data_IF_615596785201
#
_entry.id   IF_615596785201
#
_cell.length_a   1.000
_cell.length_b   1.000
_cell.length_c   1.000
_cell.angle_alpha   90.00
_cell.angle_beta   90.00
_cell.angle_gamma   90.00
#
_symmetry.space_group_name_H-M   'P 1'
#
loop_
_entity.id
_entity.type
_entity.pdbx_description
1 polymer ?
#
# COMPACT_ATOMS: atom_id res chain seq x y z
N UNK A 1 2.53 -19.35 -26.81
CA UNK A 1 2.47 -18.80 -25.65
C UNK A 1 4.19 -17.83 -25.67
N UNK A 2 3.53 -16.76 -25.42
CA UNK A 2 4.61 -15.31 -24.98
C UNK A 2 5.08 -15.80 -23.44
N UNK A 3 6.34 -15.03 -23.15
CA UNK A 3 6.40 -15.12 -21.87
C UNK A 3 8.05 -14.05 -21.66
N UNK A 4 7.92 -13.74 -20.37
CA UNK A 4 8.98 -12.82 -20.27
C UNK A 4 10.65 -13.75 -20.04
N UNK A 5 12.09 -13.21 -20.57
CA UNK A 5 13.02 -14.01 -19.95
C UNK A 5 14.23 -13.37 -20.28
N UNK A 6 14.76 -13.28 -19.12
CA UNK A 6 16.38 -12.84 -18.60
C UNK A 6 17.31 -13.23 -19.30
N UNK A 7 18.40 -12.96 -19.91
CA UNK A 7 19.58 -13.27 -20.47
C UNK A 7 20.55 -12.42 -20.35
N UNK A 8 21.31 -13.67 -19.52
CA UNK A 8 23.35 -12.63 -19.14
C UNK A 8 24.17 -12.69 -20.53
N UNK A 9 24.79 -12.06 -20.83
CA UNK A 9 25.81 -11.46 -21.73
C UNK A 9 27.25 -10.99 -21.27
N UNK A 10 28.10 -11.73 -21.41
CA UNK A 10 29.32 -11.31 -21.11
C UNK A 10 30.42 -10.44 -21.64
N UNK A 11 30.59 -8.86 -21.39
CA UNK A 11 30.92 -7.99 -22.26
C UNK A 11 32.72 -8.80 -22.31
N UNK A 12 33.40 -7.92 -23.55
CA UNK A 12 34.59 -8.21 -23.51
C UNK A 12 35.35 -7.43 -22.53
N UNK A 13 35.03 -6.44 -21.85
CA UNK A 13 35.82 -6.27 -20.28
C UNK A 13 35.47 -7.60 -19.27
N UNK A 14 34.89 -8.68 -19.51
CA UNK A 14 34.18 -9.16 -18.50
C UNK A 14 33.02 -8.80 -17.65
N UNK A 15 32.57 -7.45 -17.83
CA UNK A 15 31.21 -7.68 -17.62
C UNK A 15 29.92 -8.43 -17.42
N UNK A 16 29.51 -8.47 -16.65
CA UNK A 16 27.60 -9.67 -16.98
C UNK A 16 26.80 -8.29 -16.63
N UNK A 17 26.28 -8.53 -18.04
CA UNK A 17 24.97 -7.49 -18.75
C UNK A 17 23.25 -8.38 -18.19
N UNK A 18 22.73 -7.97 -18.27
CA UNK A 18 21.47 -8.72 -17.65
C UNK A 18 19.94 -8.47 -19.37
N UNK A 19 19.99 -8.83 -19.95
CA UNK A 19 18.88 -8.47 -20.99
C UNK A 19 17.65 -8.91 -20.97
N UNK A 20 16.37 -8.21 -21.13
CA UNK A 20 14.80 -8.75 -20.65
C UNK A 20 14.72 -9.02 -22.04
N UNK A 21 13.77 -10.27 -22.63
CA UNK A 21 13.26 -9.86 -24.15
C UNK A 21 11.85 -10.50 -23.42
N UNK A 22 10.65 -10.93 -24.91
CA UNK A 22 9.49 -11.26 -24.39
C UNK A 22 10.11 -12.44 -25.44
N UNK A 23 9.89 -13.54 -25.26
CA UNK A 23 9.83 -14.40 -26.14
C UNK A 23 9.29 -15.46 -26.44
N UNK A 24 8.58 -16.44 -27.47
CA UNK A 24 7.60 -16.93 -27.42
C UNK A 24 7.87 -18.79 -27.61
N UNK A 25 7.21 -19.65 -27.25
CA UNK A 25 7.70 -21.00 -27.46
C UNK A 25 6.49 -21.82 -28.59
N UNK A 26 7.29 -22.17 -29.95
CA UNK A 26 6.65 -22.85 -30.62
C UNK A 26 7.01 -23.84 -31.06
N UNK A 27 6.41 -25.06 -31.72
CA UNK A 27 6.60 -26.19 -31.96
C UNK A 27 7.27 -26.38 -33.50
N UNK A 28 8.43 -26.89 -33.90
CA UNK A 28 8.86 -27.09 -35.38
C UNK A 28 9.12 -28.47 -35.67
N UNK A 29 8.93 -29.51 -36.64
CA UNK A 29 9.78 -30.72 -36.87
C UNK A 29 9.80 -31.55 -35.17
N UNK A 30 8.80 -31.65 -34.57
CA UNK A 30 8.75 -32.47 -33.44
C UNK A 30 9.62 -31.85 -31.92
N UNK A 31 9.84 -30.68 -32.24
CA UNK A 31 10.72 -30.34 -31.52
C UNK A 31 10.21 -29.32 -30.43
N UNK A 32 10.01 -28.71 -29.22
CA UNK A 32 9.68 -27.45 -28.99
C UNK A 32 11.09 -26.40 -28.92
N UNK A 33 10.57 -25.08 -29.90
CA UNK A 33 11.80 -24.29 -30.09
C UNK A 33 11.09 -22.81 -29.01
N UNK A 34 12.17 -21.73 -29.22
CA UNK A 34 11.74 -20.68 -28.29
C UNK A 34 12.57 -19.35 -29.62
N UNK A 35 11.38 -18.67 -30.32
CA UNK A 35 11.76 -17.08 -30.64
C UNK A 35 11.72 -16.03 -30.16
N UNK A 36 12.49 -14.96 -30.04
CA UNK A 36 12.72 -13.86 -29.89
C UNK A 36 11.70 -13.07 -30.27
N UNK A 37 10.86 -12.39 -30.05
CA UNK A 37 9.79 -11.46 -30.35
C UNK A 37 10.35 -9.89 -30.17
N UNK A 38 10.55 -10.22 -29.46
CA UNK A 38 11.43 -8.50 -28.78
C UNK A 38 12.60 -8.34 -27.47
N UNK A 39 13.42 -7.31 -27.85
CA UNK A 39 14.35 -6.93 -26.27
C UNK A 39 13.60 -5.61 -26.04
N UNK A 40 13.95 -5.66 -24.99
CA UNK A 40 13.50 -4.70 -24.11
C UNK A 40 14.56 -4.43 -23.50
N UNK A 41 15.79 -4.50 -23.56
CA UNK A 41 16.93 -3.91 -23.65
C UNK A 41 17.66 -4.24 -21.85
N UNK A 42 18.43 -3.70 -21.74
CA UNK A 42 19.27 -3.75 -20.56
C UNK A 42 18.16 -3.62 -19.22
N UNK A 43 18.83 -4.46 -18.15
CA UNK A 43 17.45 -4.64 -17.05
C UNK A 43 17.80 -3.50 -15.97
N UNK A 44 18.87 -3.15 -15.70
CA UNK A 44 19.45 -1.43 -14.99
C UNK A 44 18.76 -0.79 -15.27
N UNK A 45 19.18 -0.73 -17.20
CA UNK A 45 18.41 0.71 -17.91
C UNK A 45 16.80 0.29 -17.75
N UNK A 46 16.36 -0.67 -17.87
CA UNK A 46 14.53 -1.13 -17.66
C UNK A 46 14.15 -0.67 -16.39
N UNK A 47 15.00 -0.88 -15.69
CA UNK A 47 14.05 -0.45 -14.01
C UNK A 47 14.01 0.71 -13.94
N UNK A 48 14.61 1.55 -13.86
CA UNK A 48 14.04 3.30 -14.59
C UNK A 48 12.39 3.42 -14.73
N UNK A 49 11.82 2.78 -16.12
CA UNK A 49 11.09 3.12 -16.99
C UNK A 49 10.08 2.08 -17.08
N UNK A 50 10.24 0.89 -15.89
CA UNK A 50 9.33 -0.49 -15.86
C UNK A 50 8.09 0.20 -15.68
N UNK A 51 7.24 0.62 -14.81
CA UNK A 51 6.55 1.03 -14.57
C UNK A 51 5.56 1.89 -15.34
N UNK A 52 5.94 2.54 -16.21
CA UNK A 52 5.22 3.62 -17.35
C UNK A 52 5.60 2.51 -18.24
N UNK A 53 6.24 1.86 -18.45
CA UNK A 53 5.90 0.70 -19.51
C UNK A 53 5.26 -0.14 -18.98
N UNK A 54 4.81 -0.66 -17.99
CA UNK A 54 4.01 -1.63 -17.43
C UNK A 54 2.62 -0.93 -17.61
N UNK A 55 2.30 0.04 -17.35
CA UNK A 55 1.13 1.07 -17.14
C UNK A 55 0.60 1.03 -18.83
N UNK A 56 1.78 1.17 -19.80
CA UNK A 56 1.70 1.75 -21.13
C UNK A 56 0.93 0.46 -21.60
N UNK A 57 1.35 -0.49 -21.61
CA UNK A 57 1.09 -1.97 -22.24
C UNK A 57 -0.36 -2.11 -21.66
N UNK A 58 -0.41 -2.42 -20.50
CA UNK A 58 -2.04 -2.54 -19.94
C UNK A 58 -2.69 -1.45 -20.83
N UNK A 59 -2.91 -0.60 -20.71
CA UNK A 59 -3.51 0.88 -21.80
C UNK A 59 -3.45 0.01 -22.95
N UNK A 60 -2.75 -0.29 -23.71
CA UNK A 60 -2.76 -0.80 -25.23
C UNK A 60 -3.59 -1.88 -25.06
N UNK A 61 -3.46 -2.95 -23.91
CA UNK A 61 -3.83 -4.00 -23.92
C UNK A 61 -5.62 -3.77 -23.96
N UNK A 62 -6.10 -2.83 -23.46
CA UNK A 62 -7.39 -2.69 -22.63
C UNK A 62 -7.28 -3.04 -21.46
N UNK A 63 -6.69 -3.02 -20.14
CA UNK A 63 -6.74 -4.00 -19.19
C UNK A 63 -6.59 -2.90 -18.18
N UNK A 64 -7.07 -3.39 -16.97
CA UNK A 64 -6.74 -2.20 -16.02
C UNK A 64 -6.12 -1.82 -15.31
N UNK A 65 -5.42 -0.41 -14.85
CA UNK A 65 -4.16 -0.46 -14.48
C UNK A 65 -3.78 -0.47 -13.50
N UNK A 66 -2.40 -1.15 -12.97
CA UNK A 66 -1.93 -1.52 -11.85
C UNK A 66 -1.25 -0.12 -11.15
N UNK A 67 -1.64 -0.44 -10.14
CA UNK A 67 -1.35 0.54 -8.72
C UNK A 67 -0.43 -0.15 -8.06
N UNK A 68 0.89 0.72 -8.32
CA UNK A 68 2.09 0.53 -7.68
C UNK A 68 2.21 1.43 -6.13
N UNK A 69 3.11 0.66 -5.18
CA UNK A 69 2.80 1.19 -3.96
C UNK A 69 3.12 2.83 -3.79
N UNK A 70 3.22 3.42 -4.94
CA UNK A 70 4.04 4.91 -4.84
C UNK A 70 2.64 5.85 -5.42
N UNK A 71 1.67 5.10 -5.76
CA UNK A 71 0.57 5.47 -6.37
C UNK A 71 -0.10 5.25 -5.01
N UNK A 72 -0.44 4.64 -4.00
CA UNK A 72 -1.01 4.87 -2.58
C UNK A 72 -0.68 6.19 -1.80
N UNK A 73 -2.13 6.64 -1.80
CA UNK A 73 -1.89 7.42 -0.59
C UNK A 73 -2.72 7.28 0.51
N UNK A 74 -2.10 7.43 2.05
CA UNK A 74 -2.98 7.74 3.00
C UNK A 74 -3.99 8.07 3.35
N UNK A 75 -5.15 7.87 3.03
CA UNK A 75 -6.26 8.35 3.10
C UNK A 75 -6.58 9.31 4.43
N UNK A 76 -6.14 8.31 5.14
CA UNK A 76 -6.53 8.90 6.76
C UNK A 76 -5.87 8.45 7.85
N UNK A 77 -5.32 8.50 8.73
CA UNK A 77 -4.51 7.54 10.03
C UNK A 77 -5.28 8.20 10.96
N UNK A 78 -5.99 6.99 11.29
CA UNK A 78 -7.21 7.05 12.79
C UNK A 78 -6.52 7.03 13.44
N UNK A 79 -6.37 7.96 14.99
CA UNK A 79 -5.61 8.00 15.95
C UNK A 79 -6.47 6.57 17.09
N UNK A 80 -6.58 6.19 17.78
CA UNK A 80 -7.61 5.12 18.50
C UNK A 80 -6.22 5.02 19.76
N UNK A 81 -4.91 5.39 19.59
CA UNK A 81 -4.33 4.72 21.22
C UNK A 81 -4.64 6.23 22.56
N UNK A 82 -4.73 7.73 21.94
CA UNK A 82 -5.19 8.55 23.00
C UNK A 82 -6.58 8.21 23.16
N UNK A 83 -7.42 8.20 22.66
CA UNK A 83 -8.81 7.49 22.98
C UNK A 83 -9.07 6.36 24.14
N UNK A 84 -8.22 5.76 23.61
CA UNK A 84 -7.83 4.18 24.77
C UNK A 84 -7.56 4.51 25.74
N UNK A 85 -6.46 5.29 25.60
CA UNK A 85 -5.88 5.71 27.32
C UNK A 85 -6.88 6.39 28.20
N UNK A 86 -7.04 7.84 27.13
CA UNK A 86 -8.16 8.22 28.13
C UNK A 86 -9.27 7.73 28.87
N UNK A 87 -9.65 6.36 28.29
CA UNK A 87 -11.04 6.10 28.67
C UNK A 87 -10.59 4.82 29.40
N UNK A 88 -9.09 4.40 29.53
CA UNK A 88 -8.88 3.74 31.06
C UNK A 88 -8.01 4.41 31.94
N UNK A 89 -7.78 6.10 31.53
CA UNK A 89 -7.26 6.55 33.09
C UNK A 89 -8.68 7.04 33.79
N UNK A 90 -9.96 7.16 32.26
CA UNK A 90 -11.34 7.95 33.01
C UNK A 90 -12.03 6.73 34.01
N UNK A 91 -11.63 5.33 33.57
CA UNK A 91 -12.22 4.35 34.58
C UNK A 91 -11.34 4.08 35.93
N UNK A 92 -10.23 4.11 35.69
CA UNK A 92 -9.34 4.08 36.90
C UNK A 92 -9.11 5.01 37.81
N UNK A 93 -9.86 6.36 37.51
CA UNK A 93 -9.42 7.20 38.44
C UNK A 93 -11.48 7.79 38.86
N UNK A 94 -11.96 7.00 38.44
CA UNK A 94 -13.92 6.71 38.76
C UNK A 94 -14.40 8.17 38.39
N UNK A 95 -13.71 8.56 37.16
CA UNK A 95 -13.98 10.31 37.30
C UNK A 95 -15.89 10.29 36.57
N UNK A 96 -16.41 9.12 35.98
CA UNK A 96 -17.66 8.64 35.70
C UNK A 96 -18.61 8.87 37.44
N UNK A 97 -18.42 8.25 37.95
CA UNK A 97 -18.90 8.08 39.82
C UNK A 97 -18.53 9.79 40.25
N UNK A 98 -17.28 10.44 39.67
CA UNK A 98 -17.32 11.60 40.38
C UNK A 98 -18.42 12.78 39.92
N UNK A 99 -18.24 12.69 38.36
CA UNK A 99 -18.81 13.73 37.47
C UNK A 99 -20.38 13.26 37.81
N UNK A 100 -21.04 12.04 37.94
CA UNK A 100 -22.49 12.12 38.01
C UNK A 100 -22.65 12.37 39.24
N UNK A 101 -21.67 12.30 40.45
CA UNK A 101 -22.02 12.92 41.65
C UNK A 101 -22.62 13.91 41.86
N UNK A 102 -21.35 15.07 41.39
CA UNK A 102 -21.69 16.35 41.08
C UNK A 102 -22.87 17.06 40.43
N UNK A 103 -22.69 16.19 39.52
CA UNK A 103 -24.04 17.00 38.47
C UNK A 103 -25.35 16.28 38.62
N UNK A 104 -25.81 15.47 39.73
CA UNK A 104 -27.10 15.01 40.55
C UNK A 104 -27.76 16.42 41.19
N UNK A 105 -27.09 16.87 40.92
CA UNK A 105 -27.36 18.35 41.79
C UNK A 105 -28.59 19.23 41.00
N UNK A 106 -28.30 19.19 39.92
CA UNK A 106 -28.68 20.10 38.64
C UNK A 106 -29.88 19.55 37.52
N UNK A 107 -30.41 18.69 38.12
CA UNK A 107 -31.66 17.73 38.12
C UNK A 107 -32.12 17.64 36.45
N UNK A 108 -31.01 17.21 35.84
CA UNK A 108 -30.61 17.27 34.05
C UNK A 108 -30.92 16.04 33.47
N UNK A 109 -31.62 15.24 32.39
CA UNK A 109 -31.42 14.44 32.16
C UNK A 109 -30.54 13.92 30.55
N UNK A 110 -29.27 14.19 31.07
CA UNK A 110 -28.24 14.02 29.73
C UNK A 110 -27.23 13.49 30.13
N UNK A 111 -26.68 13.20 29.00
CA UNK A 111 -25.19 11.81 29.62
C UNK A 111 -24.43 12.99 29.23
N UNK A 112 -23.98 13.27 30.14
CA UNK A 112 -22.93 14.41 30.57
C UNK A 112 -21.95 13.75 30.76
N UNK A 113 -21.60 12.45 31.47
CA UNK A 113 -20.46 11.86 31.58
C UNK A 113 -19.69 11.54 30.12
N UNK A 114 -20.54 11.02 29.33
CA UNK A 114 -19.87 10.75 28.00
C UNK A 114 -19.49 11.99 26.96
N UNK A 115 -20.29 13.09 26.83
CA UNK A 115 -20.52 14.36 26.80
C UNK A 115 -18.72 14.89 26.85
N UNK A 116 -18.40 14.79 28.70
CA UNK A 116 -17.21 15.40 28.43
C UNK A 116 -15.82 14.07 28.98
N UNK A 117 -16.26 13.11 28.72
CA UNK A 117 -15.40 12.29 27.74
C UNK A 117 -15.07 12.41 26.49
N UNK A 118 -15.74 12.65 26.02
CA UNK A 118 -15.55 13.03 24.16
C UNK A 118 -14.80 14.30 24.04
N UNK A 119 -15.15 15.71 24.86
CA UNK A 119 -14.53 16.72 24.94
C UNK A 119 -13.36 16.48 25.55
N UNK A 120 -12.64 15.73 26.82
CA UNK A 120 -11.45 15.61 26.99
C UNK A 120 -10.54 14.91 26.07
N UNK A 121 -11.12 13.40 25.54
CA UNK A 121 -10.94 12.88 24.44
C UNK A 121 -10.18 13.57 23.30
N UNK A 122 -11.20 14.61 22.58
CA UNK A 122 -10.67 15.51 21.59
C UNK A 122 -9.54 16.23 21.88
N UNK A 123 -9.69 17.10 23.38
CA UNK A 123 -8.53 17.64 23.63
C UNK A 123 -7.55 17.28 23.83
N UNK A 124 -7.09 15.82 23.86
CA UNK A 124 -6.00 14.88 24.27
C UNK A 124 -5.17 15.11 22.88
N UNK A 125 -6.22 14.44 21.90
CA UNK A 125 -5.87 14.56 20.73
C UNK A 125 -5.64 15.75 19.31
N UNK A 126 -6.02 17.20 19.89
CA UNK A 126 -5.64 18.19 19.81
C UNK A 126 -4.56 18.21 19.75
#
# INVERSE_FOLDING_TARGET
MAFIRTVKTRSSSGQVHEYVRIVEAYFEAGQRKQRVLANLGNLVSLRKDIKQIVKGLLRVAGERPLLFKEDLQNERVQEYGLVYVAQKLWAYLELGEAISKSLKAQKVQLDYERWIKMMVANKLSD
#
